data_IF_595788593120
#
_entry.id   IF_595788593120
#
_cell.length_a   1.000
_cell.length_b   1.000
_cell.length_c   1.000
_cell.angle_alpha   90.00
_cell.angle_beta   90.00
_cell.angle_gamma   90.00
#
_symmetry.space_group_name_H-M   'P 1'
#
loop_
_entity.id
_entity.type
_entity.pdbx_description
1 polymer ?
#
# COMPACT_ATOMS: atom_id res chain seq x y z
N UNK A 1 14.39 -15.37 8.40
CA UNK A 1 14.72 -14.08 7.28
C UNK A 1 15.28 -14.67 6.31
N UNK A 2 14.13 -15.00 4.94
CA UNK A 2 14.76 -15.30 3.95
C UNK A 2 15.48 -13.82 2.99
N UNK A 3 17.03 -13.70 2.83
CA UNK A 3 17.15 -12.69 1.86
C UNK A 3 17.00 -12.94 0.59
N UNK A 4 16.09 -12.36 0.01
CA UNK A 4 15.75 -12.02 -1.30
C UNK A 4 16.62 -11.12 -1.68
N UNK A 5 17.46 -11.85 -2.63
CA UNK A 5 18.42 -10.81 -3.36
C UNK A 5 17.90 -10.48 -4.30
N UNK A 6 17.44 -8.81 -4.18
CA UNK A 6 16.64 -8.01 -5.06
C UNK A 6 18.15 -7.56 -6.06
N UNK A 7 17.30 -7.33 -7.44
CA UNK A 7 18.32 -6.97 -8.34
C UNK A 7 18.62 -5.56 -8.61
N UNK A 8 20.00 -5.39 -8.78
CA UNK A 8 20.46 -3.41 -8.13
C UNK A 8 20.10 -2.51 -8.56
N UNK A 9 19.24 -2.89 -9.57
CA UNK A 9 18.12 -1.49 -10.20
C UNK A 9 16.75 -1.27 -9.65
N UNK A 10 16.70 -2.65 -8.95
CA UNK A 10 15.02 -2.78 -8.05
C UNK A 10 15.54 -1.95 -6.87
N UNK A 11 16.77 -2.06 -6.25
CA UNK A 11 17.19 -1.79 -4.63
C UNK A 11 17.16 -0.28 -5.32
N UNK A 12 17.63 0.17 -5.73
CA UNK A 12 17.56 1.91 -6.30
C UNK A 12 16.60 2.57 -6.39
N UNK A 13 15.95 1.95 -7.61
CA UNK A 13 13.94 2.53 -7.13
C UNK A 13 13.49 2.57 -6.26
N UNK A 14 13.42 1.30 -5.59
CA UNK A 14 12.49 1.26 -4.00
C UNK A 14 13.47 1.93 -3.17
N UNK A 15 14.64 2.00 -3.25
CA UNK A 15 15.62 3.06 -1.88
C UNK A 15 15.18 4.47 -1.94
N UNK A 16 14.83 5.18 -3.04
CA UNK A 16 14.98 6.30 -3.90
C UNK A 16 13.13 6.67 -3.18
N UNK A 17 12.23 5.75 -3.28
CA UNK A 17 10.93 5.94 -2.75
C UNK A 17 11.25 5.89 -1.08
N UNK A 18 11.69 4.97 -0.34
CA UNK A 18 11.37 4.78 0.89
C UNK A 18 12.32 6.30 1.56
N UNK A 19 13.31 6.59 1.42
CA UNK A 19 13.85 7.66 1.67
C UNK A 19 13.11 9.08 1.76
N UNK A 20 11.91 9.41 1.15
CA UNK A 20 11.58 10.45 1.16
C UNK A 20 11.04 11.24 2.61
N UNK A 21 11.08 12.11 2.76
CA UNK A 21 10.85 12.75 4.42
C UNK A 21 9.30 12.05 4.88
N UNK A 22 8.41 12.04 3.77
CA UNK A 22 6.96 12.38 3.88
C UNK A 22 6.41 10.50 3.98
N UNK A 23 7.59 9.87 4.22
CA UNK A 23 7.12 8.13 4.65
C UNK A 23 7.44 8.30 5.83
N UNK A 24 6.37 7.57 6.65
CA UNK A 24 6.34 8.12 8.12
C UNK A 24 7.02 6.51 8.23
N UNK A 25 7.29 5.20 7.62
CA UNK A 25 8.14 4.15 8.33
C UNK A 25 9.07 3.64 7.05
N UNK A 26 10.27 3.74 6.80
CA UNK A 26 11.06 3.58 6.05
C UNK A 26 10.97 2.14 6.38
N UNK A 27 10.91 1.21 6.73
CA UNK A 27 10.73 -0.78 7.08
C UNK A 27 9.77 -1.33 6.26
N UNK A 28 8.54 -0.23 6.63
CA UNK A 28 6.94 -0.67 5.94
C UNK A 28 7.33 -0.57 4.88
N UNK A 29 7.74 1.04 4.42
CA UNK A 29 8.01 1.36 2.51
C UNK A 29 8.60 -0.37 2.33
N UNK A 30 9.88 -0.46 2.61
CA UNK A 30 10.24 -1.71 2.06
C UNK A 30 10.23 -2.83 1.91
N UNK A 31 9.44 -3.41 2.94
CA UNK A 31 9.17 -4.44 3.31
C UNK A 31 7.64 -4.52 2.06
N UNK A 32 6.83 -3.36 2.03
CA UNK A 32 5.98 -3.38 1.17
C UNK A 32 6.01 -3.22 -0.33
N UNK A 33 7.45 -2.73 -0.75
CA UNK A 33 7.66 -2.68 -2.31
C UNK A 33 8.99 -3.58 -2.44
N UNK A 34 9.22 -3.87 -1.67
CA UNK A 34 10.34 -6.06 -2.03
C UNK A 34 9.50 -7.14 -2.57
N UNK A 35 8.67 -6.65 -3.28
CA UNK A 35 7.92 -7.73 -3.54
C UNK A 35 8.15 -8.50 -4.96
N UNK A 36 8.11 -9.36 -5.36
CA UNK A 36 8.51 -10.07 -6.60
C UNK A 36 8.33 -9.05 -7.38
N UNK A 37 6.82 -8.66 -7.48
CA UNK A 37 6.29 -7.70 -8.61
C UNK A 37 6.15 -6.45 -8.48
N UNK A 38 6.83 -5.81 -7.35
CA UNK A 38 7.45 -4.76 -7.71
C UNK A 38 8.73 -4.30 -7.75
N UNK A 39 9.20 -5.56 -7.90
CA UNK A 39 10.94 -5.47 -7.89
C UNK A 39 11.62 -5.55 -8.95
N UNK A 40 10.40 -6.02 -10.10
CA UNK A 40 10.80 -6.18 -11.63
C UNK A 40 10.47 -5.17 -12.68
N UNK A 41 9.82 -4.28 -11.67
CA UNK A 41 9.19 -2.46 -12.05
C UNK A 41 10.11 -1.95 -12.70
N UNK A 42 10.58 -1.59 -13.65
CA UNK A 42 11.49 -1.11 -14.65
C UNK A 42 11.33 0.82 -14.56
N UNK A 43 10.05 1.54 -13.70
CA UNK A 43 9.90 2.44 -13.68
C UNK A 43 8.99 2.69 -12.26
N UNK A 44 8.89 4.07 -11.99
CA UNK A 44 8.13 4.32 -11.37
C UNK A 44 6.30 3.80 -10.73
N UNK A 45 5.92 4.22 -12.65
CA UNK A 45 4.79 3.94 -12.57
C UNK A 45 3.84 2.16 -12.02
N UNK A 46 4.78 1.37 -12.30
CA UNK A 46 4.82 0.28 -11.75
C UNK A 46 4.26 0.07 -10.34
N UNK A 47 5.50 0.37 -9.22
CA UNK A 47 4.92 0.47 -7.82
C UNK A 47 3.43 1.27 -7.77
N UNK A 48 3.53 2.68 -8.32
CA UNK A 48 1.80 3.56 -8.16
C UNK A 48 0.85 2.42 -8.21
N UNK A 49 0.79 1.74 -9.37
CA UNK A 49 -0.20 0.83 -9.83
C UNK A 49 -0.63 -0.25 -9.24
N UNK A 50 0.53 -1.03 -8.36
CA UNK A 50 0.49 -1.56 -7.69
C UNK A 50 0.23 -1.42 -5.59
N UNK A 51 -0.10 -0.10 -5.42
CA UNK A 51 -0.03 0.57 -4.24
C UNK A 51 -1.81 0.75 -4.70
N UNK A 52 -2.15 1.36 -5.65
CA UNK A 52 -3.67 1.40 -5.98
C UNK A 52 -4.53 0.46 -6.09
N UNK A 53 -3.63 -1.21 -6.60
CA UNK A 53 -4.61 -1.97 -6.45
C UNK A 53 -4.47 -2.87 -4.92
N UNK A 54 -3.44 -2.51 -3.96
CA UNK A 54 -3.73 -3.00 -2.61
C UNK A 54 -4.36 -1.50 -2.01
N UNK A 55 -4.72 -0.77 -1.95
CA UNK A 55 -5.79 0.04 -1.85
C UNK A 55 -6.85 -0.32 -2.02
N UNK A 56 -7.19 -0.50 -3.17
CA UNK A 56 -8.50 -1.32 -3.77
C UNK A 56 -9.29 -2.55 -2.72
N UNK A 57 -7.97 -3.53 -2.66
CA UNK A 57 -8.18 -4.79 -2.08
C UNK A 57 -8.41 -4.14 -0.76
N UNK A 58 -7.78 -3.25 -0.20
CA UNK A 58 -8.13 -2.76 1.42
C UNK A 58 -9.76 -2.35 1.16
N UNK A 59 -10.29 -1.64 0.34
CA UNK A 59 -11.65 -0.34 0.09
C UNK A 59 -12.73 -2.03 0.02
N UNK A 60 -11.97 -2.99 -0.38
CA UNK A 60 -13.64 -4.12 -0.56
C UNK A 60 -13.77 -4.93 0.55
N UNK A 61 -12.11 -5.21 1.51
CA UNK A 61 -12.47 -5.73 2.64
C UNK A 61 -13.18 -4.83 3.86
N UNK A 62 -13.25 -3.51 3.88
CA UNK A 62 -13.76 -2.92 4.52
C UNK A 62 -15.34 -2.54 4.20
N UNK A 63 -15.39 -2.45 2.86
CA UNK A 63 -17.16 -2.92 2.78
C UNK A 63 -17.80 -4.15 2.86
N UNK A 64 -16.84 -5.15 3.14
CA UNK A 64 -17.47 -6.35 3.52
C UNK A 64 -17.77 -6.50 5.03
N UNK A 65 -16.70 -5.85 5.94
CA UNK A 65 -16.96 -6.27 7.39
C UNK A 65 -18.12 -4.59 7.90
N UNK A 66 -18.06 -3.63 6.56
CA UNK A 66 -19.69 -2.88 6.92
C UNK A 66 -21.01 -3.26 6.96
N UNK A 67 -20.75 -4.96 6.09
CA UNK A 67 -21.90 -5.58 6.13
C UNK A 67 -22.75 -6.07 7.78
N UNK A 68 -21.27 -6.65 8.12
CA UNK A 68 -22.16 -7.09 9.37
C UNK A 68 -21.03 -6.28 10.60
N UNK A 69 -21.08 -5.11 11.26
CA UNK A 69 -20.43 -4.55 12.39
C UNK A 69 -20.58 -5.04 13.71
N UNK A 70 -19.20 -5.39 14.19
CA UNK A 70 -19.64 -6.07 15.33
C UNK A 70 -20.25 -5.18 16.75
N UNK A 71 -20.24 -3.34 16.20
CA UNK A 71 -20.35 -2.66 17.11
C UNK A 71 -21.03 -1.36 16.42
N UNK A 72 -21.33 -0.37 16.76
CA UNK A 72 -21.70 0.90 16.41
C UNK A 72 -20.80 1.55 16.04
N UNK A 73 -19.93 1.68 17.05
CA UNK A 73 -18.51 2.26 16.67
C UNK A 73 -17.48 1.69 15.88
N UNK A 74 -17.34 0.37 15.89
CA UNK A 74 -16.79 0.01 14.53
C UNK A 74 -16.90 0.57 13.05
N UNK A 75 -19.21 0.41 12.90
CA UNK A 75 -18.89 0.93 11.87
C UNK A 75 -19.47 2.12 11.73
N UNK A 76 -19.08 2.82 12.69
CA UNK A 76 -18.33 4.41 12.74
C UNK A 76 -17.21 4.73 11.50
N UNK A 77 -16.09 3.88 12.14
CA UNK A 77 -15.07 3.49 12.07
C UNK A 77 -14.59 3.23 10.97
N UNK A 78 -15.19 2.14 10.29
CA UNK A 78 -14.96 1.28 8.83
C UNK A 78 -15.34 2.37 7.87
N UNK A 79 -16.74 3.00 7.89
CA UNK A 79 -17.00 4.40 7.16
C UNK A 79 -16.39 5.55 6.90
N UNK A 80 -15.43 5.92 8.19
CA UNK A 80 -14.47 6.79 8.41
C UNK A 80 -13.34 6.01 6.87
N UNK A 81 -12.80 4.71 7.78
CA UNK A 81 -11.88 4.57 6.62
C UNK A 81 -11.50 4.35 5.15
N UNK A 82 -13.15 4.14 4.79
CA UNK A 82 -13.72 4.07 3.58
C UNK A 82 -13.86 5.02 2.97
N UNK A 83 -14.10 6.17 3.33
CA UNK A 83 -14.25 8.21 2.83
C UNK A 83 -12.61 8.11 2.54
N UNK A 84 -11.68 7.71 3.65
CA UNK A 84 -10.43 8.24 3.69
C UNK A 84 -9.37 7.34 2.03
N UNK A 85 -9.88 6.45 2.24
CA UNK A 85 -9.44 5.33 1.35
C UNK A 85 -10.09 5.77 -0.65
N UNK A 86 -10.83 6.26 -0.46
CA UNK A 86 -11.74 6.25 -1.81
C UNK A 86 -11.04 7.82 -1.92
N UNK A 87 -10.97 8.92 -1.54
CA UNK A 87 -9.66 10.30 -1.54
C UNK A 87 -8.68 9.68 -1.46
N UNK A 88 -7.98 8.85 -1.01
CA UNK A 88 -6.39 8.32 -1.45
C UNK A 88 -6.68 7.78 -3.03
N UNK A 89 -7.46 7.22 -3.20
CA UNK A 89 -7.40 6.29 -4.16
C UNK A 89 -7.79 7.20 -5.60
N UNK A 90 -8.17 8.52 -5.57
CA UNK A 90 -8.42 9.33 -6.25
C UNK A 90 -6.69 10.37 -6.95
N UNK A 91 -6.36 10.35 -5.47
CA UNK A 91 -5.45 11.47 -5.35
C UNK A 91 -3.46 10.40 -5.96
N UNK A 92 -3.80 9.36 -6.46
CA UNK A 92 -3.00 8.27 -6.88
C UNK A 92 -3.29 8.71 -8.30
#
# INVERSE_FOLDING_TARGET
>A
MVKISLPVASSKLVGNFCNYESIGTRTFCLEALSTPKVVVAKDSTQPGILIKKLGAENLNIYNVMIKKPSSPQLLKALNCCVEAYKYASLSF
#
